data_IF_800350227219
#
_entry.id   IF_800350227219
#
_cell.length_a   1.000
_cell.length_b   1.000
_cell.length_c   1.000
_cell.angle_alpha   90.00
_cell.angle_beta   90.00
_cell.angle_gamma   90.00
#
_symmetry.space_group_name_H-M   'P 1'
#
loop_
_entity.id
_entity.type
_entity.pdbx_description
1 polymer ?
#
# COMPACT_ATOMS: atom_id res chain seq x y z
N UNK A 1 -62.02 -33.62 -53.42
CA UNK A 1 -61.83 -33.12 -52.37
C UNK A 1 -60.01 -33.87 -52.00
N UNK A 2 -59.19 -33.36 -52.70
CA UNK A 2 -57.93 -33.93 -52.15
C UNK A 2 -57.04 -32.33 -51.39
N UNK A 3 -56.91 -32.08 -50.25
CA UNK A 3 -56.14 -31.17 -49.97
C UNK A 3 -55.32 -31.44 -48.80
N UNK A 4 -53.94 -30.96 -49.30
CA UNK A 4 -52.81 -31.02 -47.90
C UNK A 4 -52.91 -31.76 -47.35
N UNK A 5 -51.19 -32.31 -47.70
CA UNK A 5 -50.18 -32.32 -46.33
C UNK A 5 -49.28 -31.67 -47.09
N UNK A 6 -49.38 -30.32 -46.82
CA UNK A 6 -48.11 -29.22 -47.18
C UNK A 6 -47.08 -29.65 -46.11
N UNK A 7 -45.45 -30.11 -46.26
CA UNK A 7 -44.74 -30.25 -45.03
C UNK A 7 -44.60 -29.53 -44.37
N UNK A 8 -44.37 -29.37 -43.28
CA UNK A 8 -43.93 -28.23 -42.44
C UNK A 8 -42.58 -28.03 -42.17
N UNK A 9 -41.90 -28.23 -43.43
CA UNK A 9 -40.26 -27.89 -43.19
C UNK A 9 -40.13 -26.85 -44.43
N UNK A 10 -41.18 -26.11 -44.97
CA UNK A 10 -40.95 -25.03 -46.04
C UNK A 10 -41.21 -23.40 -44.98
N UNK A 11 -42.54 -23.93 -44.02
CA UNK A 11 -42.08 -22.34 -42.84
C UNK A 11 -40.85 -21.98 -42.62
N UNK A 12 -39.71 -22.82 -42.46
CA UNK A 12 -38.50 -22.43 -41.70
C UNK A 12 -37.61 -21.94 -42.36
N UNK A 13 -37.65 -22.00 -43.31
CA UNK A 13 -36.26 -21.69 -44.54
C UNK A 13 -36.94 -20.06 -45.16
N UNK A 14 -38.12 -19.54 -44.78
CA UNK A 14 -37.91 -17.83 -45.16
C UNK A 14 -38.12 -16.88 -43.78
N UNK A 15 -38.00 -17.16 -42.17
CA UNK A 15 -37.44 -16.83 -41.04
C UNK A 15 -36.28 -16.45 -40.89
N UNK A 16 -35.14 -16.97 -41.81
CA UNK A 16 -33.78 -16.53 -41.92
C UNK A 16 -33.69 -15.50 -42.61
N UNK A 17 -34.07 -14.75 -43.79
CA UNK A 17 -33.96 -14.01 -44.33
C UNK A 17 -34.15 -12.32 -44.46
N UNK A 18 -34.89 -12.07 -42.65
CA UNK A 18 -35.25 -10.83 -42.28
C UNK A 18 -34.26 -10.06 -41.31
N UNK A 19 -33.36 -10.91 -41.04
CA UNK A 19 -32.06 -9.81 -40.08
C UNK A 19 -31.29 -8.90 -41.20
N UNK A 20 -31.83 -7.61 -40.97
CA UNK A 20 -30.65 -6.50 -41.23
C UNK A 20 -29.79 -6.42 -40.81
N UNK A 21 -28.61 -6.24 -41.55
CA UNK A 21 -27.38 -6.50 -41.38
C UNK A 21 -27.11 -6.28 -40.22
N UNK A 22 -26.50 -6.50 -38.58
CA UNK A 22 -25.82 -6.04 -37.75
C UNK A 22 -24.54 -5.45 -38.30
N UNK A 23 -25.23 -4.10 -38.39
CA UNK A 23 -23.74 -2.33 -38.72
C UNK A 23 -23.21 -2.67 -37.11
N UNK A 24 -22.48 -3.06 -37.14
CA UNK A 24 -21.17 -3.37 -36.36
C UNK A 24 -20.32 -1.91 -36.60
N UNK A 25 -20.93 -0.85 -35.54
CA UNK A 25 -20.12 0.28 -35.20
C UNK A 25 -18.65 -0.19 -34.22
N UNK A 26 -17.79 -0.09 -34.80
CA UNK A 26 -16.86 -0.10 -34.11
C UNK A 26 -16.24 1.00 -33.55
N UNK A 27 -16.97 0.98 -32.56
CA UNK A 27 -16.46 2.01 -31.28
C UNK A 27 -14.96 1.47 -30.80
N UNK A 28 -14.07 2.08 -31.24
CA UNK A 28 -12.62 2.48 -31.32
C UNK A 28 -12.04 3.18 -29.73
N UNK A 29 -13.24 2.79 -28.88
CA UNK A 29 -11.91 2.86 -27.22
C UNK A 29 -12.61 1.57 -26.59
N UNK A 30 -12.11 0.56 -26.70
CA UNK A 30 -11.96 -0.38 -25.88
C UNK A 30 -10.69 -0.22 -25.57
N UNK A 31 -10.09 0.39 -24.78
CA UNK A 31 -8.68 0.17 -23.61
C UNK A 31 -9.00 -1.40 -23.05
N UNK A 32 -8.92 -1.96 -23.47
CA UNK A 32 -9.07 -3.87 -23.19
C UNK A 32 -9.44 -3.49 -21.45
N UNK A 33 -10.37 -3.44 -21.23
CA UNK A 33 -10.66 -4.08 -19.29
C UNK A 33 -10.54 -5.22 -19.18
N UNK A 34 -8.97 -4.67 -18.44
CA UNK A 34 -8.56 -6.01 -18.41
C UNK A 34 -8.84 -6.51 -16.95
N UNK A 35 -9.56 -7.63 -16.61
CA UNK A 35 -10.52 -8.32 -15.47
C UNK A 35 -9.23 -8.66 -14.55
N UNK A 36 -9.12 -7.35 -14.22
CA UNK A 36 -8.01 -7.21 -13.24
C UNK A 36 -8.72 -7.45 -12.07
N UNK A 37 -8.62 -8.93 -11.45
CA UNK A 37 -8.84 -8.90 -9.91
C UNK A 37 -7.76 -8.51 -8.95
N UNK A 38 -8.56 -7.94 -8.14
CA UNK A 38 -7.64 -7.79 -6.70
C UNK A 38 -7.21 -8.65 -5.75
N UNK A 39 -6.49 -8.29 -4.88
CA UNK A 39 -6.46 -9.12 -3.51
C UNK A 39 -6.48 -8.02 -2.25
N UNK A 40 -7.37 -7.83 -1.47
CA UNK A 40 -7.80 -7.00 -0.44
C UNK A 40 -8.01 -8.17 1.22
N UNK A 41 -7.73 -6.70 1.96
CA UNK A 41 -7.79 -7.77 3.17
C UNK A 41 -9.31 -8.26 3.66
N UNK A 42 -9.37 -9.22 4.17
CA UNK A 42 -11.08 -9.91 4.07
C UNK A 42 -11.04 -9.53 5.61
N UNK A 43 -10.42 -8.74 6.89
CA UNK A 43 -10.21 -8.94 7.99
C UNK A 43 -11.16 -7.70 8.79
N UNK A 44 -10.85 -6.68 7.96
CA UNK A 44 -11.52 -5.54 8.13
C UNK A 44 -13.43 -5.10 8.30
N UNK A 45 -13.79 -5.28 9.20
CA UNK A 45 -15.58 -5.19 8.96
C UNK A 45 -16.65 -4.20 8.14
N UNK A 46 -15.50 -2.50 8.38
CA UNK A 46 -15.93 -1.41 7.84
C UNK A 46 -14.99 -1.05 6.25
N UNK A 47 -13.55 -1.21 6.51
CA UNK A 47 -13.11 -0.70 5.02
C UNK A 47 -12.36 -2.13 5.17
N UNK A 48 -11.73 -1.78 3.80
CA UNK A 48 -11.30 -2.72 3.11
C UNK A 48 -10.13 -2.03 2.16
N UNK A 49 -8.52 -2.39 2.24
CA UNK A 49 -7.59 -2.21 1.47
C UNK A 49 -7.43 -3.22 0.28
N UNK A 50 -7.03 -2.58 -0.78
CA UNK A 50 -7.16 -4.07 -1.85
C UNK A 50 -5.02 -3.66 -1.96
N UNK A 51 -4.44 -4.68 -3.13
CA UNK A 51 -3.55 -4.30 -3.53
C UNK A 51 -3.11 -3.38 -4.50
N UNK A 52 -3.95 -2.93 -4.84
CA UNK A 52 -4.03 -1.68 -5.87
C UNK A 52 -3.86 -0.35 -5.51
N UNK A 53 -3.69 -0.40 -3.55
CA UNK A 53 -3.42 0.73 -2.72
C UNK A 53 -4.10 1.56 -2.41
N UNK A 54 -5.94 1.17 -2.97
CA UNK A 54 -7.14 1.70 -2.22
C UNK A 54 -7.50 1.19 -1.36
N UNK A 55 -8.12 2.32 -0.33
CA UNK A 55 -9.22 1.80 0.73
C UNK A 55 -10.58 2.32 0.64
N UNK A 56 -11.42 1.17 0.49
CA UNK A 56 -12.41 1.76 0.61
C UNK A 56 -13.86 1.47 1.84
N UNK A 57 -15.10 1.75 1.36
CA UNK A 57 -15.58 1.04 2.62
C UNK A 57 -16.51 -0.43 1.99
N UNK A 58 -17.12 -1.50 2.90
CA UNK A 58 -17.47 -2.53 2.29
C UNK A 58 -18.45 -2.93 1.29
N UNK A 59 -19.69 -1.36 1.15
CA UNK A 59 -20.47 -1.13 0.42
C UNK A 59 -19.91 -0.88 -1.26
N UNK A 60 -18.50 -0.72 -1.19
CA UNK A 60 -17.56 0.38 -2.58
C UNK A 60 -17.06 -0.88 -2.82
N UNK A 61 -16.86 -2.13 -2.43
CA UNK A 61 -15.79 -3.06 -2.78
C UNK A 61 -16.93 -3.59 -4.01
N UNK A 62 -16.13 -4.19 -4.57
CA UNK A 62 -16.73 -5.14 -5.86
C UNK A 62 -16.53 -6.44 -6.38
N UNK A 63 -17.88 -7.35 -5.81
CA UNK A 63 -17.30 -8.59 -5.40
C UNK A 63 -17.17 -9.10 -6.51
N UNK A 64 -17.30 -9.17 -8.06
CA UNK A 64 -16.81 -9.36 -8.74
C UNK A 64 -15.65 -9.82 -9.56
N UNK A 65 -14.51 -8.11 -9.24
CA UNK A 65 -12.85 -7.95 -9.16
C UNK A 65 -12.58 -8.15 -7.64
N UNK A 66 -13.03 -8.50 -6.80
CA UNK A 66 -12.83 -7.41 -5.51
C UNK A 66 -11.61 -7.10 -5.12
N UNK A 67 -11.62 -5.73 -5.88
CA UNK A 67 -11.45 -4.58 -6.17
C UNK A 67 -12.10 -3.42 -5.58
N UNK A 68 -11.23 -2.48 -4.74
CA UNK A 68 -12.29 -0.87 -4.37
C UNK A 68 -12.32 -0.21 -5.76
N UNK A 69 -14.09 -0.02 -6.16
CA UNK A 69 -14.50 0.51 -7.23
C UNK A 69 -13.78 1.56 -7.38
N UNK A 70 -12.69 2.19 -7.07
CA UNK A 70 -11.69 3.39 -7.60
C UNK A 70 -12.05 4.30 -7.31
N UNK A 71 -13.52 4.84 -5.83
CA UNK A 71 -13.95 5.61 -5.21
C UNK A 71 -13.26 6.14 -3.84
N UNK A 72 -12.11 5.35 -3.79
CA UNK A 72 -11.30 6.11 -2.95
C UNK A 72 -9.92 6.42 -2.87
N UNK A 73 -9.24 7.16 -1.50
CA UNK A 73 -8.14 7.60 -1.98
C UNK A 73 -6.54 6.46 -1.96
N UNK A 74 -5.73 6.39 -2.41
CA UNK A 74 -5.10 5.77 -3.25
C UNK A 74 -3.84 5.86 -2.15
N UNK A 75 -3.00 4.94 -1.64
CA UNK A 75 -2.50 4.98 -0.41
C UNK A 75 -2.51 6.17 1.09
N UNK A 76 -4.02 6.02 1.28
CA UNK A 76 -4.48 6.76 1.94
C UNK A 76 -3.51 6.27 3.53
N UNK A 77 -2.72 7.64 4.72
CA UNK A 77 -2.02 7.17 5.59
C UNK A 77 -2.64 7.92 6.88
N UNK A 78 -4.34 7.71 6.66
CA UNK A 78 -5.17 8.37 7.65
C UNK A 78 -4.50 7.68 8.91
N UNK A 79 -4.69 8.41 10.20
CA UNK A 79 -4.57 8.00 11.35
C UNK A 79 -3.34 7.24 11.47
N UNK A 80 -2.27 7.51 10.53
CA UNK A 80 -0.48 6.88 10.75
C UNK A 80 0.24 7.79 11.36
N UNK A 81 0.92 7.10 12.44
CA UNK A 81 2.57 8.33 12.61
C UNK A 81 3.27 8.15 11.54
N UNK A 82 4.11 8.76 10.94
CA UNK A 82 4.96 8.49 9.39
C UNK A 82 6.39 8.48 10.04
N UNK A 83 6.42 8.69 11.50
CA UNK A 83 8.03 9.12 11.82
C UNK A 83 7.92 7.26 12.46
N UNK A 84 6.83 6.99 13.37
CA UNK A 84 6.99 5.33 13.76
C UNK A 84 6.47 4.36 13.25
N UNK A 85 5.59 4.90 11.95
CA UNK A 85 5.27 4.09 10.45
C UNK A 85 4.63 2.92 11.26
N UNK A 86 3.52 3.68 12.25
CA UNK A 86 2.28 2.87 12.71
C UNK A 86 1.25 3.99 12.94
N UNK A 87 0.10 2.75 12.63
CA UNK A 87 -1.14 3.24 12.60
C UNK A 87 -2.31 2.60 13.35
N UNK A 88 -3.22 3.46 14.00
CA UNK A 88 -4.42 2.70 14.55
C UNK A 88 -5.58 2.50 13.87
N UNK A 89 -5.00 2.28 12.80
CA UNK A 89 -6.33 1.34 11.87
C UNK A 89 -5.50 0.24 10.83
N UNK A 90 -5.77 -1.29 10.70
CA UNK A 90 -5.49 -2.18 9.76
C UNK A 90 -4.95 -1.67 8.52
N UNK A 91 -6.13 -1.40 7.96
CA UNK A 91 -6.63 -1.10 6.90
C UNK A 91 -5.91 -0.34 6.05
N UNK A 92 -5.74 1.14 6.67
CA UNK A 92 -4.59 2.42 6.31
C UNK A 92 -3.23 1.74 6.50
N UNK A 93 -3.09 1.33 7.44
CA UNK A 93 -1.54 0.63 7.69
C UNK A 93 -1.07 -0.14 6.34
N UNK A 94 -2.34 -1.30 5.81
CA UNK A 94 -1.47 -2.04 4.94
C UNK A 94 -1.66 -1.37 3.49
N UNK A 95 -2.32 -0.13 3.48
CA UNK A 95 -2.64 0.79 2.43
C UNK A 95 -1.35 1.93 2.20
N UNK A 96 -1.47 2.22 3.34
CA UNK A 96 -0.15 3.38 3.75
C UNK A 96 1.13 2.93 3.40
N UNK A 97 1.74 1.62 3.64
CA UNK A 97 2.81 0.48 3.86
C UNK A 97 2.77 0.48 2.17
N UNK A 98 2.05 0.62 1.02
CA UNK A 98 2.04 0.28 -0.35
C UNK A 98 3.06 1.08 -0.94
N UNK A 99 2.71 2.21 -0.32
CA UNK A 99 2.85 3.26 -1.30
C UNK A 99 4.82 3.31 -1.32
N UNK A 100 5.22 3.26 -2.42
CA UNK A 100 6.59 2.91 -3.39
C UNK A 100 7.45 4.14 -2.60
N UNK A 101 6.76 5.40 -1.89
CA UNK A 101 7.43 6.48 -1.20
C UNK A 101 8.11 6.03 0.37
N UNK A 102 7.10 4.90 1.17
CA UNK A 102 7.39 4.14 1.66
C UNK A 102 8.36 3.20 2.01
N UNK A 103 7.55 2.23 0.80
CA UNK A 103 8.22 0.92 0.91
C UNK A 103 8.67 0.15 0.01
N UNK A 104 10.31 0.09 -0.59
CA UNK A 104 10.86 0.26 -2.07
C UNK A 104 10.82 -1.50 -1.94
N UNK A 105 10.09 -1.93 -3.12
CA UNK A 105 9.90 -3.25 -3.41
C UNK A 105 11.30 -4.34 -3.52
N UNK A 106 12.49 -4.24 -3.76
CA UNK A 106 13.76 -4.29 -4.14
C UNK A 106 14.04 -4.46 -2.68
N UNK A 107 13.82 -3.73 -1.58
CA UNK A 107 14.31 -4.03 0.52
C UNK A 107 12.68 -5.35 0.46
N UNK A 108 11.69 -5.64 0.37
CA UNK A 108 10.71 -6.28 0.49
C UNK A 108 11.32 -7.45 0.26
N UNK A 109 11.65 -8.16 -1.10
CA UNK A 109 11.95 -9.12 -1.70
C UNK A 109 12.93 -9.87 -0.92
N UNK A 110 14.01 -9.43 -0.26
CA UNK A 110 15.03 -9.94 0.95
C UNK A 110 14.28 -10.11 1.77
N UNK A 111 13.63 -9.48 2.75
CA UNK A 111 13.24 -9.99 3.45
C UNK A 111 12.33 -11.22 4.38
N UNK A 112 13.08 -11.80 5.10
CA UNK A 112 12.22 -12.97 5.23
C UNK A 112 10.72 -12.75 6.25
N UNK A 113 10.10 -13.97 6.26
CA UNK A 113 8.27 -13.94 6.94
C UNK A 113 8.52 -13.52 8.45
N UNK A 114 9.61 -14.96 8.68
CA UNK A 114 10.11 -15.06 10.07
C UNK A 114 11.32 -15.19 10.45
N UNK A 115 11.63 -14.90 11.63
CA UNK A 115 13.44 -14.77 12.50
C UNK A 115 13.49 -16.29 11.92
N UNK A 116 13.36 -17.33 11.88
CA UNK A 116 14.18 -18.19 11.71
C UNK A 116 14.88 -18.42 10.26
N UNK A 117 15.79 -19.06 9.91
CA UNK A 117 16.81 -18.95 8.70
C UNK A 117 15.90 -19.73 7.97
N UNK A 118 15.09 -20.53 8.40
CA UNK A 118 14.44 -21.22 6.78
C UNK A 118 12.83 -20.99 6.68
N UNK A 119 12.71 -19.58 6.99
CA UNK A 119 11.31 -19.21 7.03
C UNK A 119 11.55 -18.25 4.95
N UNK A 120 10.42 -18.66 4.64
CA UNK A 120 10.51 -17.79 3.29
C UNK A 120 10.59 -16.25 3.19
N UNK A 121 10.57 -15.65 1.96
CA UNK A 121 10.23 -14.42 2.00
C UNK A 121 8.79 -13.96 1.24
N UNK A 122 8.53 -12.65 1.31
CA UNK A 122 7.17 -12.06 1.03
C UNK A 122 7.20 -12.58 -0.81
N UNK A 123 5.89 -12.97 -1.36
CA UNK A 123 5.47 -12.64 -2.80
C UNK A 123 5.56 -11.60 -3.07
N UNK A 124 5.20 -10.25 -2.39
CA UNK A 124 5.35 -8.93 -2.64
C UNK A 124 5.24 -8.20 -1.81
N UNK A 125 4.72 -6.47 -2.31
CA UNK A 125 4.40 -5.69 -1.09
C UNK A 125 3.12 -5.53 -0.54
N UNK A 126 2.21 -6.02 -0.97
CA UNK A 126 0.92 -6.41 -0.38
C UNK A 126 0.88 -7.39 0.53
N UNK A 127 1.57 -8.75 0.20
CA UNK A 127 1.94 -9.90 1.22
C UNK A 127 2.31 -9.03 2.58
N UNK A 128 3.55 -8.48 2.59
CA UNK A 128 4.37 -7.68 3.02
C UNK A 128 3.59 -6.89 4.22
N UNK A 129 3.10 -5.98 3.49
CA UNK A 129 2.05 -4.80 4.39
C UNK A 129 1.34 -5.70 4.96
N UNK A 130 0.39 -6.93 4.83
CA UNK A 130 -0.25 -7.78 5.25
C UNK A 130 -0.33 -8.32 6.30
N UNK A 131 1.13 -8.81 6.03
CA UNK A 131 1.66 -9.55 7.53
C UNK A 131 1.86 -8.43 8.69
N UNK A 132 3.20 -7.35 7.80
CA UNK A 132 3.43 -6.95 8.80
C UNK A 132 2.75 -6.03 9.86
N UNK A 133 1.83 -5.03 9.30
CA UNK A 133 0.64 -4.64 9.87
C UNK A 133 -0.01 -5.24 10.76
N UNK A 134 -0.55 -6.55 10.54
CA UNK A 134 -1.09 -7.37 11.36
C UNK A 134 -0.73 -7.64 13.06
N UNK A 135 1.00 -7.79 13.15
CA UNK A 135 1.20 -8.52 14.01
C UNK A 135 2.86 -7.68 13.70
N UNK A 136 2.93 -6.79 14.87
CA UNK A 136 3.97 -5.85 15.38
C UNK A 136 4.85 -6.15 17.10
N UNK A 137 6.08 -6.74 17.05
CA UNK A 137 6.38 -7.21 18.48
C UNK A 137 6.66 -5.62 18.79
N UNK A 138 6.89 -4.81 18.27
CA UNK A 138 6.89 -3.47 18.53
C UNK A 138 6.30 -2.64 19.28
N UNK A 139 5.05 -3.23 19.00
CA UNK A 139 3.80 -2.38 19.61
C UNK A 139 3.63 -2.95 20.55
N UNK A 140 3.90 -3.92 21.36
CA UNK A 140 3.72 -4.22 22.56
C UNK A 140 4.72 -4.02 23.51
N UNK A 141 4.51 -4.07 24.76
CA UNK A 141 5.18 -3.64 25.79
C UNK A 141 4.56 -4.35 26.85
N UNK A 142 6.24 -4.97 27.87
CA UNK A 142 5.14 -6.22 29.04
C UNK A 142 4.46 -7.00 28.25
N UNK A 143 4.22 -8.16 27.40
CA UNK A 143 3.70 -9.20 26.51
C UNK A 143 2.47 -8.69 26.15
N UNK A 144 1.77 -8.01 26.36
CA UNK A 144 0.05 -8.16 26.35
C UNK A 144 0.03 -6.20 26.32
N UNK A 145 0.40 -5.67 26.85
CA UNK A 145 -0.11 -4.10 26.55
C UNK A 145 0.64 -3.26 25.35
N UNK A 146 -0.50 -3.15 24.87
CA UNK A 146 -0.06 -2.10 23.64
C UNK A 146 1.02 -0.71 24.40
N UNK A 147 2.07 -0.51 23.53
CA UNK A 147 2.89 1.10 24.17
C UNK A 147 1.67 2.48 23.33
N UNK A 148 0.99 2.20 22.81
CA UNK A 148 -0.35 3.33 21.83
C UNK A 148 -1.06 2.79 21.49
N UNK A 149 -2.03 3.47 20.93
CA UNK A 149 -3.44 3.46 20.19
C UNK A 149 -2.75 3.03 18.40
N UNK A 150 -1.37 3.16 18.40
CA UNK A 150 -0.87 2.92 17.09
C UNK A 150 -0.07 1.61 17.48
N UNK A 151 -1.27 0.22 17.25
CA UNK A 151 -0.34 -0.97 17.00
C UNK A 151 -0.17 -1.57 15.76
N UNK A 152 -0.53 -1.06 14.77
CA UNK A 152 -0.16 -1.28 13.47
C UNK A 152 0.55 -1.09 12.59
N UNK A 153 1.87 -1.49 12.68
CA UNK A 153 3.26 -0.83 12.07
C UNK A 153 3.58 -1.92 10.68
N UNK A 154 4.36 -0.79 9.95
CA UNK A 154 5.19 -1.23 8.47
C UNK A 154 6.57 -1.01 8.91
N UNK A 155 7.07 -0.73 9.69
CA UNK A 155 8.28 -0.58 9.82
C UNK A 155 9.70 -2.02 9.44
N UNK A 156 10.37 -1.52 8.96
CA UNK A 156 11.38 -2.64 7.95
C UNK A 156 12.19 -3.05 9.76
N UNK A 157 12.73 -4.13 9.62
CA UNK A 157 13.64 -4.87 10.98
C UNK A 157 14.80 -4.08 10.49
N UNK A 158 15.00 -3.46 11.32
CA UNK A 158 16.04 -2.69 11.68
C UNK A 158 17.69 -4.30 11.93
N UNK A 159 17.76 -4.34 10.79
CA UNK A 159 19.13 -5.13 10.85
C UNK A 159 19.97 -4.52 12.20
N UNK A 160 20.11 -5.11 13.40
CA UNK A 160 20.79 -4.63 14.58
C UNK A 160 22.37 -4.76 14.44
N UNK A 161 22.69 -3.24 14.02
CA UNK A 161 23.90 -3.07 13.58
C UNK A 161 24.07 -1.14 13.65
N UNK A 162 23.18 -1.20 15.26
CA UNK A 162 23.98 0.18 15.33
C UNK A 162 23.64 1.67 14.46
N UNK A 163 22.80 1.38 13.62
CA UNK A 163 22.64 2.45 12.63
C UNK A 163 21.01 3.35 12.56
N UNK A 164 21.17 4.21 13.62
CA UNK A 164 19.38 5.04 13.17
C UNK A 164 20.15 6.12 12.08
N UNK A 165 19.28 5.53 10.92
CA UNK A 165 19.54 5.63 9.54
C UNK A 165 17.45 6.39 9.35
N UNK A 166 17.80 7.52 10.09
CA UNK A 166 16.73 9.15 9.99
C UNK A 166 17.02 8.69 7.93
N UNK A 167 15.81 8.85 7.16
CA UNK A 167 15.57 9.28 5.76
C UNK A 167 14.57 9.41 5.83
N UNK A 168 13.98 10.77 5.77
CA UNK A 168 13.18 11.88 5.30
C UNK A 168 12.93 13.07 6.33
N UNK A 169 13.17 13.77 5.62
CA UNK A 169 13.34 15.44 5.65
C UNK A 169 13.61 16.11 4.88
N UNK A 170 13.26 16.85 3.80
CA UNK A 170 13.99 17.47 2.96
C UNK A 170 14.15 18.95 2.99
N UNK A 171 14.56 19.39 4.24
CA UNK A 171 14.61 21.06 4.50
C UNK A 171 16.09 21.29 4.62
N UNK A 172 16.17 22.61 3.88
CA UNK A 172 17.37 23.70 2.98
C UNK A 172 18.11 24.25 4.14
N UNK A 173 19.37 24.02 3.79
CA UNK A 173 20.03 25.15 4.42
C UNK A 173 19.72 26.14 6.16
N UNK A 174 20.63 25.61 6.61
CA UNK A 174 21.37 26.35 7.68
C UNK A 174 22.68 25.55 8.40
N UNK A 175 23.54 26.19 7.59
CA UNK A 175 25.24 25.72 7.98
C UNK A 175 25.66 25.57 9.20
N UNK A 176 26.66 25.26 9.31
CA UNK A 176 27.39 24.93 10.92
C UNK A 176 28.01 26.28 11.25
N UNK A 177 27.61 27.29 11.30
CA UNK A 177 27.68 27.99 12.16
C UNK A 177 27.91 28.57 13.56
N UNK A 178 27.43 27.65 14.61
CA UNK A 178 27.16 27.91 15.84
C UNK A 178 28.61 27.08 16.28
N UNK A 179 29.23 26.33 15.96
CA UNK A 179 30.58 25.81 15.96
C UNK A 179 31.80 26.13 16.26
N UNK A 180 31.95 27.04 15.02
CA UNK A 180 32.83 28.06 15.42
C UNK A 180 33.18 29.30 16.37
N UNK A 181 31.83 29.62 17.03
CA UNK A 181 31.66 30.61 17.67
C UNK A 181 32.13 30.18 18.82
N UNK A 182 31.39 29.08 19.59
CA UNK A 182 31.97 28.49 20.58
C UNK A 182 33.73 28.01 20.58
N UNK A 183 34.45 27.60 19.90
CA UNK A 183 35.65 27.55 19.56
C UNK A 183 36.78 29.09 20.00
N UNK A 184 35.96 30.04 19.31
CA UNK A 184 36.98 31.24 19.31
C UNK A 184 36.64 32.19 20.33
N UNK A 185 35.74 32.00 21.82
CA UNK A 185 35.28 32.33 22.67
C UNK A 185 36.12 31.84 24.11
N UNK A 186 36.53 30.53 23.96
CA UNK A 186 37.23 29.52 24.01
C UNK A 186 38.73 29.71 24.40
N UNK A 187 38.90 29.98 23.10
CA UNK A 187 40.43 30.64 22.43
C UNK A 187 40.52 32.28 23.70
N UNK A 188 39.78 32.67 23.23
CA UNK A 188 40.12 34.26 23.38
C UNK A 188 39.89 34.35 25.66
N UNK A 189 38.90 33.57 25.86
CA UNK A 189 39.09 33.56 27.55
C UNK A 189 40.47 32.75 28.08
N UNK A 190 41.35 31.66 27.43
CA UNK A 190 42.65 31.35 27.30
C UNK A 190 43.74 32.21 27.62
N UNK A 191 43.57 33.38 26.49
CA UNK A 191 44.62 34.37 26.41
C UNK A 191 44.63 35.36 27.76
N UNK A 192 43.27 35.48 27.83
CA UNK A 192 43.53 36.49 28.98
C UNK A 192 43.57 36.48 30.38
N UNK A 193 43.77 34.90 30.69
CA UNK A 193 44.03 34.06 32.02
C UNK A 193 46.03 33.96 31.96
N UNK A 194 46.38 34.10 30.79
CA UNK A 194 47.76 34.22 30.75
C UNK A 194 48.62 35.85 31.21
N UNK A 195 47.78 36.78 30.99
CA UNK A 195 47.98 38.04 30.96
C UNK A 195 48.48 38.78 31.93
N UNK A 196 47.76 37.70 33.17
CA UNK A 196 47.89 38.80 35.01
C UNK A 196 48.55 37.66 35.57
N UNK A 197 49.69 37.27 35.57
CA UNK A 197 50.99 37.16 35.97
C UNK A 197 52.22 37.67 35.79
#
# INVERSE_FOLDING_TARGET
>A
MSTQRISLSLLFFQFFFLFPSIISAIRNNIGLAVNRSCRSTVQGRYLLADDSGYVCDASSFDPMSRCCLGKGEKFPCHGCNLVSQCCNSYEYCVSCCQDPSRTKREQILKIKIAKPSTAGTYAGVFDFCVGRCRHNSESVVHENAYRSDYHHCFSLPSYSSGAFHILAVPDFLHFPFVAIISIFVLIFHFQESMARN
#
